data_IF_951818945139
#
_entry.id   IF_951818945139
#
_cell.length_a   1.000
_cell.length_b   1.000
_cell.length_c   1.000
_cell.angle_alpha   90.00
_cell.angle_beta   90.00
_cell.angle_gamma   90.00
#
_symmetry.space_group_name_H-M   'P 1'
#
loop_
_entity.id
_entity.type
_entity.pdbx_description
1 polymer ?
#
# COMPACT_ATOMS: atom_id res chain seq x y z
N UNK A 1 -11.78 -0.79 9.97
CA UNK A 1 -12.69 -0.24 9.48
C UNK A 1 -12.76 0.72 8.99
N UNK A 2 -12.67 1.30 7.53
CA UNK A 2 -12.37 2.71 7.25
C UNK A 2 -13.86 3.47 8.15
N UNK A 3 -13.29 5.03 7.99
CA UNK A 3 -14.00 5.68 8.50
C UNK A 3 -13.86 6.98 7.37
N UNK A 4 -14.99 6.90 7.23
CA UNK A 4 -15.33 8.65 6.33
C UNK A 4 -16.24 9.50 6.83
N UNK A 5 -16.01 10.64 6.78
CA UNK A 5 -17.33 11.85 6.74
C UNK A 5 -17.01 13.24 6.41
N UNK A 6 -18.22 13.63 6.13
CA UNK A 6 -18.55 14.41 4.65
C UNK A 6 -18.37 16.17 5.64
N UNK A 7 -17.94 16.80 4.71
CA UNK A 7 -17.91 18.47 5.50
C UNK A 7 -18.11 19.24 3.81
N UNK A 8 -18.22 20.82 3.96
CA UNK A 8 -18.01 21.51 2.78
C UNK A 8 -17.00 22.30 3.07
N UNK A 9 -16.06 22.31 1.92
CA UNK A 9 -15.03 23.32 1.19
C UNK A 9 -15.84 24.09 0.38
N UNK A 10 -14.33 25.09 -0.67
CA UNK A 10 -14.75 25.82 -1.21
C UNK A 10 -13.79 25.48 -2.34
N UNK A 11 -14.86 25.75 -3.29
CA UNK A 11 -13.38 24.45 -5.02
C UNK A 11 -12.44 26.14 -4.84
N UNK A 12 -10.86 26.19 -4.84
CA UNK A 12 -10.35 26.95 -5.07
C UNK A 12 -9.77 27.53 -6.59
N UNK A 13 -10.66 27.25 -7.80
CA UNK A 13 -11.04 27.30 -8.82
C UNK A 13 -12.29 28.31 -9.34
N UNK A 14 -13.20 27.94 -8.29
CA UNK A 14 -14.48 28.84 -8.44
C UNK A 14 -15.36 29.34 -7.85
N UNK A 15 -15.21 29.39 -6.10
CA UNK A 15 -15.56 29.51 -5.09
C UNK A 15 -16.68 28.59 -4.58
N UNK A 16 -16.64 27.69 -5.56
CA UNK A 16 -18.48 27.21 -5.36
C UNK A 16 -18.52 25.92 -3.86
N UNK A 17 -18.94 26.08 -3.08
CA UNK A 17 -19.83 25.21 -1.77
C UNK A 17 -19.46 24.10 -2.49
N UNK A 18 -18.51 23.08 -2.11
CA UNK A 18 -18.44 21.55 -2.92
C UNK A 18 -18.35 20.65 -1.59
N UNK A 19 -19.69 19.60 -1.77
CA UNK A 19 -19.13 18.72 -0.68
C UNK A 19 -18.32 17.59 -0.73
N UNK A 20 -17.49 17.39 0.03
CA UNK A 20 -16.14 16.27 0.10
C UNK A 20 -16.57 15.71 1.23
N UNK A 21 -15.61 14.47 0.88
CA UNK A 21 -15.58 13.09 1.95
C UNK A 21 -13.99 13.69 2.43
N UNK A 22 -14.22 13.19 3.90
CA UNK A 22 -12.68 13.04 4.26
C UNK A 22 -12.25 11.36 5.22
N UNK A 23 -11.58 11.09 4.77
CA UNK A 23 -10.92 9.71 4.99
C UNK A 23 -10.11 9.87 6.46
N UNK A 24 -11.14 9.70 7.55
CA UNK A 24 -10.61 9.88 9.24
C UNK A 24 -9.65 8.70 9.58
N UNK A 25 -9.85 7.76 8.74
CA UNK A 25 -8.91 6.39 9.10
C UNK A 25 -9.19 5.36 8.46
N UNK A 26 -7.90 5.10 7.96
CA UNK A 26 -7.75 3.86 6.25
C UNK A 26 -7.83 2.52 7.05
N UNK A 27 -7.88 1.24 7.26
CA UNK A 27 -8.07 0.03 7.61
C UNK A 27 -6.65 -0.97 6.42
N UNK A 28 -6.02 -1.45 7.15
CA UNK A 28 -5.37 -2.40 6.22
C UNK A 28 -5.41 -3.59 6.08
N UNK A 29 -6.81 -3.96 7.17
CA UNK A 29 -7.40 -5.35 6.16
C UNK A 29 -7.96 -5.66 4.94
N UNK A 30 -7.64 -6.55 4.30
CA UNK A 30 -8.51 -6.92 3.19
C UNK A 30 -7.58 -7.93 1.73
N UNK A 31 -7.31 -7.74 0.66
CA UNK A 31 -6.83 -8.51 -0.51
C UNK A 31 -5.37 -7.09 -0.95
N UNK A 32 -4.20 -7.89 -0.74
CA UNK A 32 -3.31 -7.05 -1.78
C UNK A 32 -4.00 -7.72 -3.05
N UNK A 33 -3.04 -7.18 -4.06
CA UNK A 33 -2.74 -7.59 -5.36
C UNK A 33 -1.03 -7.45 -5.47
N UNK A 34 -0.69 -8.12 -6.71
CA UNK A 34 0.52 -7.70 -7.08
C UNK A 34 1.10 -7.41 -7.37
N UNK A 35 0.15 -5.75 -8.21
CA UNK A 35 0.75 -4.79 -8.57
C UNK A 35 0.37 -3.72 -7.20
N UNK A 36 0.87 -3.92 -6.30
CA UNK A 36 0.86 -3.48 -4.93
C UNK A 36 -0.64 -2.59 -4.36
N UNK A 37 -1.45 -2.66 -5.35
CA UNK A 37 -2.92 -2.36 -4.90
C UNK A 37 -3.28 -3.33 -3.54
N UNK A 38 -3.79 -2.34 -2.15
CA UNK A 38 -4.09 -2.63 -0.68
C UNK A 38 -6.04 -2.67 -1.56
N UNK A 39 -6.82 -3.80 -1.44
CA UNK A 39 -8.15 -3.44 -1.81
C UNK A 39 -8.51 -3.22 -0.15
N UNK A 40 -9.54 -2.29 0.63
CA UNK A 40 -9.84 -2.13 1.87
C UNK A 40 -10.80 -3.14 1.99
N UNK A 41 -11.29 -3.63 3.70
CA UNK A 41 -12.25 -4.56 3.52
C UNK A 41 -13.48 -3.33 3.76
N UNK A 42 -14.59 -3.47 3.87
CA UNK A 42 -15.69 -2.11 3.60
C UNK A 42 -15.72 -1.48 2.33
N UNK A 43 -15.17 0.26 3.26
CA UNK A 43 -15.37 1.22 2.10
C UNK A 43 -13.61 1.29 1.77
N UNK A 44 -13.83 1.26 0.20
CA UNK A 44 -12.50 1.84 -0.65
C UNK A 44 -11.98 2.94 -0.48
N UNK A 45 -11.00 3.07 0.47
CA UNK A 45 -9.86 4.16 0.51
C UNK A 45 -9.75 4.95 -1.00
N UNK A 46 -9.40 4.74 -2.15
CA UNK A 46 -9.44 4.94 -3.38
C UNK A 46 -10.62 5.52 -4.00
N UNK A 47 -11.85 4.88 -3.63
CA UNK A 47 -12.90 5.58 -3.96
C UNK A 47 -13.42 6.93 -3.60
N UNK A 48 -12.95 7.60 -2.04
CA UNK A 48 -12.55 8.73 -1.61
C UNK A 48 -12.05 10.00 -1.26
N UNK A 49 -10.85 9.42 -2.05
CA UNK A 49 -9.58 10.10 -1.74
C UNK A 49 -9.39 11.35 -2.84
N UNK A 50 -10.43 11.29 -3.73
CA UNK A 50 -10.16 12.58 -4.50
C UNK A 50 -11.94 13.02 -4.95
N UNK A 51 -11.62 14.54 -4.08
CA UNK A 51 -13.03 15.17 -4.40
C UNK A 51 -13.13 15.84 -6.25
N UNK A 52 -14.78 16.03 -6.48
CA UNK A 52 -15.11 17.01 -7.71
C UNK A 52 -15.59 17.80 -7.31
N UNK A 53 -15.90 19.00 -7.97
CA UNK A 53 -16.82 20.13 -7.75
C UNK A 53 -17.66 19.62 -8.87
N UNK A 54 -19.09 20.48 -8.04
CA UNK A 54 -20.15 19.83 -9.13
C UNK A 54 -20.30 21.10 -10.49
N UNK A 55 -19.73 22.16 -10.38
CA UNK A 55 -20.30 23.63 -11.02
C UNK A 55 -18.60 23.22 -12.32
N UNK A 56 -17.82 23.30 -11.70
CA UNK A 56 -16.66 23.48 -12.44
C UNK A 56 -15.78 22.35 -13.24
N UNK A 57 -16.04 20.72 -12.64
CA UNK A 57 -15.48 20.17 -12.40
C UNK A 57 -14.47 19.79 -12.45
N UNK A 58 -13.50 20.90 -11.39
CA UNK A 58 -12.11 20.48 -10.78
C UNK A 58 -12.25 19.41 -9.87
N UNK A 59 -11.38 18.66 -10.10
CA UNK A 59 -10.94 17.07 -9.12
C UNK A 59 -9.77 17.76 -8.44
N UNK A 60 -9.65 17.19 -7.32
CA UNK A 60 -8.38 17.53 -6.42
C UNK A 60 -8.61 16.51 -5.34
N UNK A 61 -6.98 16.37 -4.83
CA UNK A 61 -7.18 15.85 -3.61
C UNK A 61 -8.25 17.03 -2.22
N UNK A 62 -8.62 16.29 -1.31
CA UNK A 62 -9.01 17.45 0.07
C UNK A 62 -8.22 18.70 0.29
N UNK A 63 -6.47 18.50 0.16
CA UNK A 63 -5.90 19.67 0.49
C UNK A 63 -5.92 21.07 -0.09
N UNK A 64 -6.55 20.47 -1.75
CA UNK A 64 -6.67 21.49 -3.00
C UNK A 64 -8.07 22.25 -2.82
N UNK A 65 -8.59 22.20 -1.70
CA UNK A 65 -10.06 22.86 -1.79
C UNK A 65 -9.56 23.56 -0.16
N UNK A 66 -10.28 24.85 -0.04
CA UNK A 66 -10.19 25.83 0.81
C UNK A 66 -11.59 25.86 1.79
N UNK A 67 -11.07 25.26 3.14
CA UNK A 67 -11.60 24.83 4.33
C UNK A 67 -12.39 26.12 4.80
N UNK A 68 -13.95 25.65 5.08
CA UNK A 68 -15.10 26.96 5.72
C UNK A 68 -14.63 27.18 7.12
N UNK A 69 -14.08 27.79 7.51
CA UNK A 69 -14.12 27.85 9.33
C UNK A 69 -15.39 28.35 9.80
N UNK A 70 -15.76 27.69 10.74
CA UNK A 70 -17.04 27.30 11.14
C UNK A 70 -17.89 28.94 11.38
N UNK A 71 -19.02 28.98 10.96
CA UNK A 71 -20.19 29.52 11.64
C UNK A 71 -21.47 29.21 11.17
N UNK A 72 -21.02 27.87 10.23
CA UNK A 72 -23.01 28.11 9.05
C UNK A 72 -23.72 26.96 9.88
N UNK A 73 -24.74 26.50 10.14
CA UNK A 73 -25.71 25.35 10.87
C UNK A 73 -25.52 24.89 9.41
N UNK A 74 -24.61 23.73 9.10
CA UNK A 74 -24.75 22.38 8.46
C UNK A 74 -25.29 21.59 9.02
N UNK A 75 -26.08 21.37 9.67
CA UNK A 75 -27.09 20.06 9.99
C UNK A 75 -28.58 19.91 9.11
N UNK A 76 -28.65 20.71 7.93
CA UNK A 76 -30.11 20.73 7.81
C UNK A 76 -29.83 20.37 6.26
N UNK A 77 -28.78 19.53 5.61
CA UNK A 77 -28.60 19.47 4.39
C UNK A 77 -27.25 18.04 3.89
N UNK A 78 -28.60 17.68 3.36
CA UNK A 78 -28.00 16.05 3.22
C UNK A 78 -27.36 15.95 1.79
N UNK A 79 -26.37 16.40 2.25
CA UNK A 79 -24.78 16.11 1.14
C UNK A 79 -24.42 14.74 0.46
N UNK A 80 -25.40 14.04 1.82
CA UNK A 80 -25.01 12.15 0.93
C UNK A 80 -25.46 12.02 -0.21
N UNK A 81 -26.98 12.95 -0.91
CA UNK A 81 -27.12 12.33 -2.18
C UNK A 81 -26.49 13.05 -3.05
N UNK A 82 -26.08 14.19 -2.93
CA UNK A 82 -25.30 14.86 -4.35
C UNK A 82 -23.85 14.86 -3.82
N UNK A 83 -23.41 13.72 -3.25
CA UNK A 83 -21.93 12.82 -3.18
C UNK A 83 -22.24 11.73 -4.23
N UNK A 84 -23.48 11.12 -3.83
CA UNK A 84 -23.62 10.09 -4.79
C UNK A 84 -24.21 10.22 -6.27
N UNK A 85 -24.83 11.15 -6.45
CA UNK A 85 -25.49 11.24 -8.06
C UNK A 85 -24.05 12.00 -8.52
N UNK A 86 -22.50 12.58 -7.75
CA UNK A 86 -21.57 12.84 -8.40
C UNK A 86 -20.73 11.78 -8.34
N UNK A 87 -20.91 10.40 -8.11
CA UNK A 87 -19.69 9.53 -7.61
C UNK A 87 -20.67 8.83 -9.13
N UNK A 88 -21.67 8.61 -8.97
CA UNK A 88 -22.39 7.81 -10.80
C UNK A 88 -21.94 8.37 -11.58
N UNK A 89 -21.57 10.12 -11.80
CA UNK A 89 -21.38 10.47 -13.02
C UNK A 89 -19.87 11.01 -13.16
N UNK A 90 -19.24 10.77 -12.27
CA UNK A 90 -17.91 10.71 -12.20
C UNK A 90 -17.14 9.71 -10.86
N UNK A 91 -17.13 8.28 -11.31
CA UNK A 91 -16.91 7.33 -10.61
C UNK A 91 -15.36 7.41 -10.35
N UNK A 92 -14.78 6.79 -9.56
CA UNK A 92 -13.25 6.87 -8.63
C UNK A 92 -12.75 6.93 -10.51
N UNK A 93 -12.45 6.13 -10.85
CA UNK A 93 -11.81 5.83 -12.09
C UNK A 93 -11.65 7.26 -12.79
N UNK A 94 -12.60 7.52 -12.84
CA UNK A 94 -13.18 8.74 -13.98
C UNK A 94 -12.51 10.24 -13.00
N UNK A 95 -12.89 10.51 -12.06
CA UNK A 95 -11.92 11.49 -10.95
C UNK A 95 -10.37 10.97 -11.27
N UNK A 96 -9.82 10.34 -11.18
CA UNK A 96 -8.61 10.22 -11.52
C UNK A 96 -7.77 10.76 -12.85
N UNK A 97 -8.53 9.90 -13.61
CA UNK A 97 -8.54 10.67 -15.00
C UNK A 97 -8.70 12.10 -15.72
N UNK A 98 -9.39 12.64 -14.68
CA UNK A 98 -9.23 13.89 -14.93
C UNK A 98 -8.36 14.64 -14.17
N UNK A 99 -8.03 14.36 -13.15
CA UNK A 99 -6.88 14.39 -12.47
C UNK A 99 -5.30 14.37 -13.25
N UNK A 100 -5.42 13.30 -13.56
CA UNK A 100 -4.15 13.12 -14.50
C UNK A 100 -4.10 13.58 -15.57
N UNK A 101 -5.01 14.21 -16.32
CA UNK A 101 -5.42 15.75 -17.57
C UNK A 101 -5.42 16.56 -17.01
N UNK A 102 -5.51 16.95 -16.05
CA UNK A 102 -5.35 18.30 -15.19
C UNK A 102 -3.42 18.28 -14.90
N UNK A 103 -3.07 17.30 -14.27
CA UNK A 103 -1.74 17.41 -14.36
C UNK A 103 -0.68 17.42 -15.59
N UNK A 104 -0.87 16.49 -16.48
CA UNK A 104 -0.62 16.28 -17.66
C UNK A 104 -0.40 17.86 -18.32
N UNK A 105 -1.34 19.03 -18.18
CA UNK A 105 -1.33 20.33 -19.05
C UNK A 105 -0.83 20.90 -17.76
N UNK A 106 -0.51 20.80 -16.16
CA UNK A 106 0.12 21.52 -15.54
C UNK A 106 1.81 21.59 -15.38
N UNK A 107 1.73 20.23 -16.34
CA UNK A 107 3.58 20.32 -16.30
C UNK A 107 4.12 19.46 -15.00
N UNK A 108 3.21 18.94 -14.45
CA UNK A 108 3.53 18.31 -13.16
C UNK A 108 4.45 16.84 -13.35
N UNK A 109 4.94 16.34 -12.29
CA UNK A 109 6.21 15.65 -12.41
C UNK A 109 5.50 14.06 -13.01
N UNK A 110 6.38 13.93 -13.78
CA UNK A 110 6.27 12.61 -14.44
C UNK A 110 5.32 10.93 -13.44
N UNK A 111 5.86 11.12 -12.55
CA UNK A 111 5.64 9.90 -10.88
C UNK A 111 4.35 10.43 -10.43
N UNK A 112 3.73 11.99 -10.00
CA UNK A 112 2.81 11.88 -9.87
C UNK A 112 1.38 11.76 -11.23
N UNK A 113 1.67 12.08 -12.30
CA UNK A 113 1.07 11.25 -13.35
C UNK A 113 0.75 9.94 -13.55
N UNK A 114 1.51 9.25 -13.43
CA UNK A 114 2.18 7.84 -13.47
C UNK A 114 1.00 7.29 -12.43
N UNK A 115 0.80 7.89 -11.30
CA UNK A 115 0.05 7.51 -10.16
C UNK A 115 -1.28 7.35 -10.30
N UNK A 116 -1.68 8.80 -10.58
CA UNK A 116 -3.24 9.38 -11.43
C UNK A 116 -3.42 8.33 -11.97
N UNK A 117 -2.42 8.02 -13.25
CA UNK A 117 -3.33 6.58 -13.78
C UNK A 117 -3.43 4.96 -13.40
N UNK A 118 -2.52 4.72 -12.56
CA UNK A 118 -2.31 3.81 -11.64
C UNK A 118 -3.27 3.40 -10.45
N UNK A 119 -3.75 4.34 -9.88
CA UNK A 119 -5.05 4.48 -8.99
C UNK A 119 -6.23 4.50 -9.88
N UNK A 120 -6.29 5.04 -11.33
CA UNK A 120 -7.42 4.55 -11.93
C UNK A 120 -7.75 3.26 -12.63
N UNK A 121 -6.39 2.89 -12.82
CA UNK A 121 -6.36 0.86 -12.68
C UNK A 121 -7.07 0.40 -11.41
N UNK A 122 -6.57 0.87 -10.41
CA UNK A 122 -7.18 0.12 -9.39
C UNK A 122 -8.53 0.45 -8.94
N UNK A 123 -8.94 2.11 -8.75
CA UNK A 123 -10.52 1.80 -8.84
C UNK A 123 -11.30 1.21 -10.04
N UNK A 124 -11.23 0.81 -11.32
CA UNK A 124 -11.25 0.23 -12.07
C UNK A 124 -11.89 -1.01 -11.93
N UNK A 125 -10.62 -1.89 -11.09
CA UNK A 125 -11.13 -3.41 -10.35
C UNK A 125 -11.78 -3.35 -9.15
N UNK A 126 -11.31 -2.20 -8.56
CA UNK A 126 -12.31 -2.30 -7.28
C UNK A 126 -13.49 -2.32 -6.96
N UNK A 127 -14.24 -1.11 -8.03
CA UNK A 127 -15.36 -0.61 -8.57
C UNK A 127 -16.33 -2.14 -9.10
N UNK A 128 -15.15 -2.45 -9.94
CA UNK A 128 -15.86 -4.16 -10.76
C UNK A 128 -16.00 -5.31 -9.57
N UNK A 129 -16.01 -5.16 -8.19
CA UNK A 129 -16.18 -5.94 -6.91
C UNK A 129 -16.92 -5.30 -5.98
N UNK A 130 -17.71 -4.15 -6.25
CA UNK A 130 -18.55 -3.85 -5.18
C UNK A 130 -19.29 -4.54 -4.21
N UNK A 131 -19.43 -5.48 -3.49
CA UNK A 131 -18.73 -4.72 -2.06
C UNK A 131 -19.73 -4.81 -1.18
N UNK A 132 -20.76 -4.41 -1.22
CA UNK A 132 -21.83 -3.73 -0.69
C UNK A 132 -22.59 -5.01 -0.39
N UNK A 133 -22.77 -6.12 -1.21
CA UNK A 133 -23.28 -7.01 -1.00
C UNK A 133 -22.19 -8.28 -0.61
N UNK A 134 -20.96 -8.15 -0.63
CA UNK A 134 -20.18 -9.23 -0.41
C UNK A 134 -19.15 -9.56 0.87
N UNK A 135 -19.90 -8.19 2.11
CA UNK A 135 -20.28 -8.21 3.72
C UNK A 135 -21.70 -8.77 3.94
N UNK A 136 -22.83 -8.59 2.99
CA UNK A 136 -24.02 -9.12 3.40
C UNK A 136 -24.24 -10.72 2.84
N UNK A 137 -23.96 -10.98 2.30
CA UNK A 137 -24.20 -12.45 1.56
C UNK A 137 -22.64 -13.24 1.61
N UNK A 138 -22.83 -14.21 2.60
CA UNK A 138 -21.77 -15.80 2.57
C UNK A 138 -21.57 -16.53 1.17
N UNK A 139 -20.31 -16.12 0.75
CA UNK A 139 -19.50 -16.89 -0.41
C UNK A 139 -20.01 -17.41 -1.09
N UNK A 140 -21.20 -17.65 -1.36
CA UNK A 140 -21.94 -18.31 -2.40
C UNK A 140 -22.09 -17.70 -4.03
N UNK A 141 -22.62 -16.57 -3.83
CA UNK A 141 -22.88 -16.29 -5.14
C UNK A 141 -21.29 -15.56 -6.02
N UNK A 142 -21.85 -16.15 -7.36
CA UNK A 142 -20.64 -15.81 -8.46
C UNK A 142 -19.99 -14.47 -8.68
N UNK A 143 -18.66 -13.92 -8.06
CA UNK A 143 -18.46 -13.02 -8.90
C UNK A 143 -19.01 -12.19 -9.83
N UNK A 144 -19.84 -10.98 -9.89
CA UNK A 144 -19.87 -10.00 -11.07
C UNK A 144 -19.03 -9.94 -12.07
N UNK A 145 -19.77 -10.59 -13.53
CA UNK A 145 -18.39 -10.97 -14.24
C UNK A 145 -18.26 -8.90 -14.78
N UNK A 146 -16.98 -8.75 -14.47
CA UNK A 146 -16.63 -7.94 -15.23
C UNK A 146 -16.78 -7.39 -17.01
N UNK A 147 -17.58 -6.13 -17.05
CA UNK A 147 -18.00 -6.09 -18.12
C UNK A 147 -16.83 -5.22 -19.30
N UNK A 148 -16.38 -5.71 -20.05
CA UNK A 148 -15.22 -6.19 -21.49
C UNK A 148 -14.92 -4.57 -21.26
N UNK A 149 -15.34 -3.85 -21.04
CA UNK A 149 -14.75 -2.06 -21.30
C UNK A 149 -14.24 -1.97 -20.10
N UNK A 150 -14.69 -2.45 -18.89
CA UNK A 150 -13.62 -1.90 -17.99
C UNK A 150 -12.62 -2.78 -17.67
N UNK A 151 -12.32 -4.07 -17.92
CA UNK A 151 -11.31 -5.05 -18.47
C UNK A 151 -10.36 -4.16 -19.67
N UNK A 152 -10.44 -3.52 -20.75
CA UNK A 152 -9.98 -2.40 -21.60
C UNK A 152 -9.31 -1.15 -20.88
N UNK A 153 -10.71 -0.71 -19.92
CA UNK A 153 -10.15 0.86 -19.65
C UNK A 153 -9.16 0.52 -18.67
N UNK A 154 -9.16 -0.45 -17.57
CA UNK A 154 -8.23 -0.95 -17.13
C UNK A 154 -6.67 -1.29 -17.56
N UNK A 155 -7.28 -1.68 -18.75
CA UNK A 155 -5.54 -2.18 -19.18
C UNK A 155 -4.86 -0.53 -19.98
N UNK A 156 -5.99 0.29 -20.92
CA UNK A 156 -5.61 1.63 -21.14
C UNK A 156 -4.97 2.21 -19.69
N UNK A 157 -5.31 2.59 -18.57
CA UNK A 157 -5.21 3.25 -17.50
C UNK A 157 -3.37 2.88 -16.91
N UNK A 158 -3.12 1.62 -17.03
CA UNK A 158 -1.93 0.57 -16.79
C UNK A 158 -0.90 0.63 -18.09
N UNK A 159 -1.52 0.75 -19.01
CA UNK A 159 -0.22 1.53 -20.44
C UNK A 159 0.00 3.08 -20.08
N UNK A 160 -1.03 3.41 -19.60
CA UNK A 160 -0.61 4.78 -19.43
C UNK A 160 0.25 5.24 -18.04
N UNK A 161 -0.02 4.72 -17.19
CA UNK A 161 0.98 4.95 -16.08
C UNK A 161 2.09 4.27 -16.36
N UNK A 162 2.45 2.70 -16.98
CA UNK A 162 3.80 2.81 -17.01
C UNK A 162 4.42 3.90 -17.84
N UNK A 163 3.87 4.24 -19.42
CA UNK A 163 4.44 5.17 -19.87
C UNK A 163 4.82 6.27 -19.26
N UNK A 164 4.50 7.06 -18.09
CA UNK A 164 4.36 7.87 -17.22
C UNK A 164 5.65 7.73 -16.55
N UNK A 165 5.77 6.26 -15.64
CA UNK A 165 6.44 5.70 -14.77
C UNK A 165 8.16 5.27 -15.59
N UNK A 166 8.24 5.48 -17.06
CA UNK A 166 9.60 4.99 -18.00
C UNK A 166 9.80 6.68 -18.00
N UNK A 167 9.05 7.30 -18.18
CA UNK A 167 9.21 9.21 -18.10
C UNK A 167 10.03 9.55 -17.08
N UNK A 168 9.58 9.12 -16.13
CA UNK A 168 10.38 9.36 -14.47
C UNK A 168 11.28 8.53 -14.35
N UNK A 169 11.58 7.43 -14.83
CA UNK A 169 12.93 6.72 -15.01
C UNK A 169 14.08 7.61 -15.40
N UNK A 170 13.78 8.00 -17.01
CA UNK A 170 14.26 8.87 -18.18
C UNK A 170 15.14 10.15 -16.72
N UNK A 171 14.08 11.45 -16.33
CA UNK A 171 14.22 12.38 -15.74
C UNK A 171 15.23 11.58 -14.66
N UNK A 172 14.94 11.07 -14.36
CA UNK A 172 16.22 10.76 -12.98
C UNK A 172 17.25 9.74 -13.07
N UNK A 173 17.52 9.95 -14.28
CA UNK A 173 18.99 9.43 -14.56
C UNK A 173 18.78 7.48 -14.88
N UNK A 174 17.55 7.14 -15.06
CA UNK A 174 17.57 5.47 -14.95
C UNK A 174 17.68 4.97 -13.62
N UNK A 175 18.19 5.71 -12.68
CA UNK A 175 17.79 4.82 -11.01
C UNK A 175 16.67 4.75 -10.25
N UNK A 176 16.10 4.35 -9.61
CA UNK A 176 15.04 3.94 -8.44
C UNK A 176 15.73 2.96 -7.64
N UNK A 177 14.20 2.96 -6.57
CA UNK A 177 14.37 1.87 -5.71
C UNK A 177 13.90 0.38 -6.50
N UNK A 178 14.06 -0.73 -5.74
CA UNK A 178 13.47 -1.59 -5.79
C UNK A 178 12.32 -2.35 -6.10
N UNK A 179 11.76 -1.22 -5.46
CA UNK A 179 9.98 -1.00 -5.50
C UNK A 179 9.34 -0.47 -6.79
N UNK A 180 10.22 0.99 -7.47
CA UNK A 180 10.03 1.34 -8.51
C UNK A 180 9.59 0.37 -9.67
N UNK A 181 10.85 -0.44 -9.86
CA UNK A 181 11.31 -1.33 -10.99
C UNK A 181 10.15 -2.38 -10.76
N UNK A 182 9.70 -3.04 -10.02
CA UNK A 182 8.94 -3.84 -9.57
C UNK A 182 8.05 -4.00 -10.05
N UNK A 183 7.20 -2.59 -9.91
CA UNK A 183 5.81 -1.80 -10.15
C UNK A 183 5.66 -2.02 -11.60
N UNK A 184 7.02 -1.42 -12.01
CA UNK A 184 7.04 -1.41 -13.73
C UNK A 184 6.88 -2.55 -14.26
N UNK A 185 7.54 -3.62 -13.91
CA UNK A 185 7.71 -5.20 -14.23
C UNK A 185 6.48 -5.94 -14.53
N UNK A 186 5.79 -5.85 -13.56
CA UNK A 186 4.53 -6.14 -12.74
C UNK A 186 3.31 -5.45 -13.96
N UNK A 187 3.23 -4.11 -14.17
CA UNK A 187 2.68 -3.57 -14.99
C UNK A 187 3.16 -3.91 -16.53
N UNK A 188 4.55 -4.08 -16.73
CA UNK A 188 4.49 -5.20 -17.86
C UNK A 188 3.95 -6.44 -18.32
N UNK A 189 4.14 -7.20 -17.08
CA UNK A 189 3.28 -8.62 -17.14
C UNK A 189 1.70 -8.45 -17.46
N UNK A 190 0.92 -7.39 -17.03
CA UNK A 190 -0.23 -7.45 -16.59
C UNK A 190 -0.56 -6.74 -18.16
N UNK A 191 -0.19 -6.02 -18.72
CA UNK A 191 -0.29 -5.34 -20.31
C UNK A 191 0.08 -6.77 -21.30
N UNK A 192 0.83 -7.87 -21.17
CA UNK A 192 1.23 -8.59 -21.55
C UNK A 192 2.48 -8.44 -22.62
N UNK A 193 3.70 -7.67 -22.06
CA UNK A 193 5.14 -7.48 -22.62
C UNK A 193 5.49 -8.22 -21.72
N UNK A 194 6.44 -9.86 -21.47
CA UNK A 194 6.48 -10.38 -20.67
C UNK A 194 8.09 -10.29 -20.96
N UNK A 195 8.41 -10.09 -21.48
CA UNK A 195 10.04 -10.07 -22.06
C UNK A 195 10.34 -8.50 -21.12
N UNK A 196 9.97 -7.67 -21.29
CA UNK A 196 10.47 -6.26 -20.40
C UNK A 196 9.88 -6.66 -18.82
N UNK A 197 8.75 -7.47 -19.04
CA UNK A 197 8.45 -7.75 -17.96
C UNK A 197 9.68 -8.30 -16.42
N UNK A 198 10.31 -9.24 -16.95
CA UNK A 198 11.32 -9.95 -16.78
C UNK A 198 12.75 -9.10 -16.80
N UNK A 199 12.77 -8.10 -17.69
CA UNK A 199 13.88 -7.80 -18.18
C UNK A 199 14.10 -5.90 -16.75
N UNK A 200 12.73 -5.49 -15.94
CA UNK A 200 12.46 -4.91 -14.82
C UNK A 200 12.34 -5.69 -13.51
N UNK A 201 11.90 -6.82 -13.29
CA UNK A 201 12.15 -7.94 -12.32
C UNK A 201 13.70 -7.99 -12.26
N UNK A 202 14.29 -8.21 -13.32
CA UNK A 202 15.93 -8.31 -13.03
C UNK A 202 16.64 -7.49 -12.44
N UNK A 203 16.08 -6.18 -12.78
CA UNK A 203 16.35 -4.62 -12.29
C UNK A 203 16.15 -4.53 -10.61
N UNK A 204 14.88 -5.03 -10.43
CA UNK A 204 14.04 -4.74 -8.89
C UNK A 204 14.93 -5.53 -8.39
N UNK A 205 15.79 -7.18 -8.12
CA UNK A 205 16.52 -8.11 -8.33
C UNK A 205 18.00 -7.16 -7.65
N UNK A 206 18.59 -6.56 -8.82
CA UNK A 206 19.58 -6.34 -8.60
C UNK A 206 19.76 -4.87 -7.87
N UNK A 207 18.63 -3.86 -8.08
CA UNK A 207 18.67 -2.72 -7.17
C UNK A 207 17.95 -3.04 -5.65
N UNK A 208 17.54 -3.96 -5.08
CA UNK A 208 17.08 -4.95 -3.77
C UNK A 208 18.48 -5.29 -3.29
N UNK A 209 19.72 -5.69 -4.07
CA UNK A 209 21.12 -6.53 -3.76
C UNK A 209 21.99 -5.10 -3.55
N UNK A 210 21.91 -3.98 -4.20
CA UNK A 210 22.59 -3.10 -4.36
C UNK A 210 22.18 -2.37 -3.10
N UNK A 211 20.68 -1.71 -2.78
CA UNK A 211 20.04 -1.24 -1.61
C UNK A 211 20.47 -2.22 -0.59
N UNK A 212 20.39 -3.29 -0.22
CA UNK A 212 20.66 -4.31 0.75
C UNK A 212 22.52 -4.41 1.51
N UNK A 213 23.38 -5.00 0.20
CA UNK A 213 24.47 -4.61 0.84
C UNK A 213 25.08 -3.39 0.77
N UNK A 214 24.11 -2.48 1.03
CA UNK A 214 24.68 -1.01 1.89
C UNK A 214 24.41 -0.95 3.17
N UNK A 215 23.90 -1.93 3.50
CA UNK A 215 22.91 -1.86 4.88
C UNK A 215 23.29 -2.64 5.34
N UNK A 216 24.09 -2.96 6.75
CA UNK A 216 24.20 -3.92 8.21
C UNK A 216 22.96 -4.01 8.92
N UNK A 217 22.44 -5.15 8.79
CA UNK A 217 21.49 -5.67 10.35
C UNK A 217 22.07 -6.05 11.10
N UNK A 218 21.66 -6.11 12.22
CA UNK A 218 21.83 -6.53 13.99
C UNK A 218 20.68 -6.68 14.38
N UNK A 219 20.97 -8.00 15.04
CA UNK A 219 19.98 -8.78 15.98
C UNK A 219 19.88 -8.70 17.44
N UNK A 220 19.13 -8.32 18.41
CA UNK A 220 19.66 -7.81 19.90
C UNK A 220 18.64 -9.49 20.48
N UNK A 221 19.52 -10.08 21.11
CA UNK A 221 19.77 -11.38 21.61
C UNK A 221 18.80 -11.17 23.08
N UNK A 222 18.12 -10.82 23.66
CA UNK A 222 17.76 -10.53 24.99
C UNK A 222 17.96 -12.03 25.69
N UNK A 223 19.10 -12.62 26.33
CA UNK A 223 19.04 -13.04 26.93
C UNK A 223 19.00 -13.21 28.51
N UNK A 224 18.10 -13.90 29.36
CA UNK A 224 17.57 -14.17 30.61
C UNK A 224 19.07 -14.88 31.21
N UNK A 225 19.65 -14.35 31.86
CA UNK A 225 20.26 -14.76 32.83
C UNK A 225 20.79 -15.45 34.45
N UNK A 226 19.04 -14.79 34.92
CA UNK A 226 19.16 -14.88 36.21
C UNK A 226 17.46 -13.65 36.74
N UNK A 227 16.98 -13.64 36.17
CA UNK A 227 15.23 -12.76 36.51
C UNK A 227 14.64 -13.70 37.23
N UNK A 228 14.21 -13.76 38.90
CA UNK A 228 13.91 -14.51 39.42
C UNK A 228 12.17 -14.54 38.83
N UNK A 229 11.44 -13.56 38.52
CA UNK A 229 10.45 -13.64 37.85
C UNK A 229 10.16 -13.25 36.07
N UNK A 230 9.61 -14.42 35.29
CA UNK A 230 9.11 -14.13 34.14
C UNK A 230 8.26 -12.39 33.86
N UNK A 231 7.48 -12.14 35.04
CA UNK A 231 6.58 -11.11 34.99
C UNK A 231 7.28 -9.85 34.92
N UNK A 232 8.59 -9.71 35.58
CA UNK A 232 9.22 -8.36 36.19
C UNK A 232 9.86 -8.04 34.73
N UNK A 233 10.70 -9.52 34.40
CA UNK A 233 11.59 -9.02 33.29
C UNK A 233 10.47 -8.52 32.09
N UNK A 234 9.27 -9.00 31.79
CA UNK A 234 8.46 -8.70 31.08
C UNK A 234 8.23 -6.94 31.26
N UNK A 235 7.62 -6.37 32.41
CA UNK A 235 7.55 -5.27 33.20
C UNK A 235 8.50 -4.36 32.60
N UNK A 236 10.03 -4.66 32.75
CA UNK A 236 10.95 -3.90 32.62
C UNK A 236 11.48 -3.76 31.04
N UNK A 237 11.34 -4.84 30.44
CA UNK A 237 11.08 -4.71 28.88
C UNK A 237 9.96 -3.37 28.43
N UNK A 238 8.70 -3.60 28.83
CA UNK A 238 7.69 -3.03 28.81
C UNK A 238 8.34 -1.20 28.99
N UNK A 239 8.95 -1.14 30.14
CA UNK A 239 9.72 0.31 30.63
C UNK A 239 10.52 0.32 29.77
N UNK A 240 11.45 -0.43 29.53
CA UNK A 240 11.85 0.42 28.05
C UNK A 240 11.22 0.64 27.07
N UNK A 241 10.34 -0.01 26.93
CA UNK A 241 9.56 0.44 25.21
C UNK A 241 8.90 1.41 25.52
N UNK A 242 8.37 2.07 26.73
CA UNK A 242 7.78 3.14 27.14
C UNK A 242 8.53 4.65 27.10
N UNK A 243 9.93 4.30 26.72
CA UNK A 243 11.40 5.38 26.97
C UNK A 243 11.46 5.44 25.66
N UNK A 244 11.67 4.56 24.63
CA UNK A 244 12.23 5.06 23.52
C UNK A 244 11.13 5.59 22.44
N UNK A 245 11.65 6.87 21.57
CA UNK A 245 10.51 7.62 20.91
C UNK A 245 10.31 6.58 19.88
N UNK A 246 8.84 6.84 19.38
CA UNK A 246 7.78 5.92 18.65
C UNK A 246 8.12 5.61 17.38
N UNK A 247 8.89 6.45 16.49
CA UNK A 247 9.27 6.12 15.16
C UNK A 247 9.24 4.94 14.74
N UNK A 248 10.31 4.09 15.70
CA UNK A 248 11.46 3.27 15.10
C UNK A 248 11.55 1.88 15.57
N UNK A 249 10.23 1.32 15.99
CA UNK A 249 10.46 -0.33 16.20
C UNK A 249 8.41 -0.74 16.53
N UNK A 250 7.28 -0.42 16.02
CA UNK A 250 6.24 -0.87 16.73
C UNK A 250 6.23 -2.27 16.05
N UNK A 251 7.01 -2.78 15.28
CA UNK A 251 6.64 -4.03 14.71
C UNK A 251 7.33 -5.66 15.41
N UNK A 252 8.33 -5.25 15.58
CA UNK A 252 8.92 -6.67 16.69
C UNK A 252 8.26 -6.76 18.19
N UNK A 253 8.12 -5.96 18.98
CA UNK A 253 8.31 -5.46 20.15
C UNK A 253 6.63 -6.55 20.36
N UNK A 254 5.21 -6.33 20.33
CA UNK A 254 4.26 -6.76 20.89
C UNK A 254 4.69 -8.44 20.53
N UNK A 255 4.76 -8.78 19.96
CA UNK A 255 5.43 -10.09 19.87
C UNK A 255 6.31 -10.92 21.13
N UNK A 256 7.32 -9.76 21.11
CA UNK A 256 7.77 -10.09 23.02
C UNK A 256 7.08 -10.75 23.73
N UNK A 257 6.28 -9.89 24.18
CA UNK A 257 5.44 -9.60 25.25
C UNK A 257 4.21 -10.62 25.05
N UNK A 258 3.99 -11.79 24.49
CA UNK A 258 3.52 -12.64 24.15
C UNK A 258 4.21 -14.09 24.22
N UNK A 259 5.81 -13.81 24.23
CA UNK A 259 6.39 -15.38 24.17
C UNK A 259 7.34 -15.32 25.36
N UNK A 260 7.06 -16.41 26.01
CA UNK A 260 8.14 -16.62 27.11
C UNK A 260 9.78 -16.69 26.89
N UNK A 261 10.25 -16.20 27.54
CA UNK A 261 12.19 -16.23 27.44
C UNK A 261 12.45 -17.42 27.28
N UNK A 262 13.46 -17.57 26.23
CA UNK A 262 14.43 -16.22 25.63
C UNK A 262 13.96 -15.49 24.87
N UNK A 263 14.00 -14.48 24.37
CA UNK A 263 13.47 -13.95 22.73
C UNK A 263 14.52 -13.34 22.39
N UNK A 264 14.71 -13.82 21.10
CA UNK A 264 15.65 -12.71 20.06
C UNK A 264 14.81 -11.60 19.63
N UNK A 265 15.10 -10.59 19.89
CA UNK A 265 14.34 -9.55 19.61
C UNK A 265 15.31 -8.79 18.16
N UNK A 266 14.66 -8.53 17.08
CA UNK A 266 15.07 -8.43 15.72
C UNK A 266 14.89 -7.32 16.23
N UNK A 267 15.77 -6.01 15.96
CA UNK A 267 15.55 -4.26 15.78
C UNK A 267 16.42 -4.02 14.39
N UNK A 268 15.42 -3.07 13.82
CA UNK A 268 15.93 -2.78 12.16
C UNK A 268 16.77 -1.44 12.59
N UNK A 269 17.35 -0.54 12.00
CA UNK A 269 18.43 0.40 12.21
C UNK A 269 19.71 0.63 11.16
N UNK A 270 19.53 1.64 10.75
CA UNK A 270 21.10 2.31 10.50
C UNK A 270 21.68 3.12 10.69
N UNK A 271 22.62 2.47 11.75
CA UNK A 271 23.71 2.54 12.58
C UNK A 271 23.76 3.67 13.29
N UNK A 272 22.83 4.22 13.86
CA UNK A 272 23.07 5.16 15.16
C UNK A 272 22.33 4.64 16.35
N UNK A 273 20.99 4.37 16.40
CA UNK A 273 19.47 4.27 17.41
C UNK A 273 19.91 2.79 18.02
N UNK A 274 20.26 2.28 17.06
CA UNK A 274 20.78 0.68 18.27
C UNK A 274 21.82 0.82 19.53
N UNK A 275 22.33 1.79 19.44
CA UNK A 275 23.38 2.44 20.64
C UNK A 275 22.51 2.59 22.02
N UNK A 276 21.83 3.40 21.69
CA UNK A 276 20.46 4.29 22.91
C UNK A 276 19.58 2.85 23.35
N UNK A 277 18.59 2.48 22.32
CA UNK A 277 18.27 1.04 22.78
C UNK A 277 18.63 0.49 24.01
N UNK A 278 20.31 -0.02 23.70
CA UNK A 278 21.37 -0.62 24.55
C UNK A 278 21.56 -0.27 25.59
N UNK A 279 21.28 0.87 25.91
CA UNK A 279 21.53 1.81 27.07
C UNK A 279 20.35 1.70 27.99
N UNK A 280 19.51 2.02 27.33
CA UNK A 280 18.16 1.70 28.04
C UNK A 280 17.95 0.63 28.45
N UNK A 281 18.70 -0.41 27.78
CA UNK A 281 17.97 -1.99 27.85
C UNK A 281 18.99 -2.31 29.53
N UNK A 282 20.42 -1.85 29.09
CA UNK A 282 21.08 -1.67 30.33
C UNK A 282 21.13 -0.73 31.68
N UNK A 283 20.13 0.28 31.48
CA UNK A 283 19.88 0.77 32.54
C UNK A 283 18.45 -0.16 33.69
N UNK A 284 17.82 -0.46 32.15
CA UNK A 284 16.94 -0.90 33.11
C UNK A 284 17.09 -2.86 34.01
N UNK A 285 18.51 -2.75 33.95
CA UNK A 285 19.25 -4.25 34.33
C UNK A 285 18.92 -5.76 33.73
N UNK A 286 18.74 -5.31 32.41
CA UNK A 286 18.52 -6.04 31.12
C UNK A 286 19.87 -6.66 30.58
N UNK A 287 20.37 -7.44 30.60
CA UNK A 287 21.74 -8.52 29.44
C UNK A 287 21.13 -8.45 28.20
N UNK A 288 21.40 -7.37 27.64
CA UNK A 288 21.53 -7.88 26.46
C UNK A 288 22.26 -8.33 25.13
N UNK A 289 22.28 -9.24 24.33
CA UNK A 289 23.55 -9.62 23.15
C UNK A 289 22.98 -8.96 22.27
N UNK A 290 24.56 -8.32 21.35
CA UNK A 290 24.32 -7.78 19.88
C UNK A 290 25.37 -8.51 18.90
N UNK A 291 24.28 -9.35 18.03
CA UNK A 291 25.49 -10.27 17.55
C UNK A 291 24.61 -9.31 16.10
N UNK A 292 25.95 -9.22 14.78
CA UNK A 292 25.86 -8.68 13.54
C UNK A 292 24.76 -9.71 13.00
N UNK A 293 23.61 -9.77 12.47
CA UNK A 293 23.02 -11.00 11.95
C UNK A 293 23.09 -10.34 10.39
N UNK A 294 23.24 -11.65 10.11
CA UNK A 294 23.34 -11.80 8.38
C UNK A 294 22.11 -11.99 7.67
N UNK A 295 21.32 -11.99 8.79
CA UNK A 295 19.73 -12.02 7.79
C UNK A 295 19.01 -11.28 7.55
N UNK A 296 18.79 -11.28 6.30
CA UNK A 296 17.62 -10.07 5.33
C UNK A 296 16.50 -10.19 6.50
N UNK A 297 16.32 -8.83 6.79
CA UNK A 297 14.59 -8.56 7.76
C UNK A 297 13.76 -9.83 6.61
N UNK A 298 12.99 -10.01 7.66
CA UNK A 298 11.52 -10.97 7.12
C UNK A 298 11.00 -10.46 6.10
N UNK A 299 10.50 -9.18 6.22
CA UNK A 299 9.61 -8.30 5.23
C UNK A 299 10.44 -8.16 4.19
N UNK A 300 11.86 -7.90 4.27
CA UNK A 300 12.55 -7.85 2.81
C UNK A 300 12.31 -8.83 1.99
N UNK A 301 13.04 -10.05 2.70
CA UNK A 301 13.09 -11.44 2.19
C UNK A 301 11.94 -11.61 1.27
N UNK A 302 10.28 -11.60 1.87
CA UNK A 302 9.18 -12.02 1.62
C UNK A 302 9.43 -10.96 -0.11
N UNK A 303 10.00 -9.39 0.44
CA UNK A 303 10.14 -9.03 -1.16
C UNK A 303 10.90 -9.19 -2.24
N UNK A 304 11.30 -9.82 -1.59
CA UNK A 304 12.29 -10.70 -3.04
C UNK A 304 11.65 -11.96 -3.84
N UNK A 305 11.44 -12.53 -2.62
CA UNK A 305 10.46 -14.12 -2.98
C UNK A 305 9.28 -13.31 -4.14
N UNK A 306 8.63 -12.18 -3.87
CA UNK A 306 7.66 -11.78 -4.50
C UNK A 306 7.98 -11.41 -5.72
N UNK A 307 9.15 -10.65 -6.23
CA UNK A 307 9.57 -10.38 -7.25
C UNK A 307 9.92 -11.85 -7.84
N UNK A 308 10.80 -12.53 -7.69
CA UNK A 308 11.06 -14.07 -7.90
C UNK A 308 9.72 -15.07 -8.10
N UNK A 309 8.55 -15.22 -7.71
CA UNK A 309 7.17 -15.59 -7.65
C UNK A 309 6.60 -14.50 -8.66
N UNK A 310 6.77 -13.06 -9.28
CA UNK A 310 5.95 -12.45 -10.24
C UNK A 310 6.58 -12.99 -11.78
N UNK A 311 7.94 -12.39 -12.07
CA UNK A 311 8.62 -13.19 -12.70
C UNK A 311 8.87 -14.36 -13.26
N UNK A 312 8.40 -16.01 -12.30
CA UNK A 312 8.51 -16.96 -12.74
C UNK A 312 7.04 -16.75 -13.16
N UNK A 313 6.13 -15.94 -13.11
CA UNK A 313 4.47 -16.07 -13.89
C UNK A 313 4.97 -15.19 -15.52
N UNK A 314 5.41 -14.05 -15.27
CA UNK A 314 5.71 -13.72 -16.86
C UNK A 314 6.32 -14.65 -17.62
N UNK A 315 7.45 -15.37 -17.07
CA UNK A 315 8.16 -16.86 -17.84
C UNK A 315 6.80 -17.39 -18.03
N UNK A 316 5.73 -17.75 -17.73
CA UNK A 316 5.03 -18.30 -18.17
C UNK A 316 3.36 -17.66 -18.23
N UNK A 317 4.11 -16.40 -19.31
CA UNK A 317 3.26 -15.88 -20.11
C UNK A 317 1.76 -15.69 -19.47
N UNK A 318 1.63 -15.40 -18.38
CA UNK A 318 0.29 -15.33 -17.21
C UNK A 318 0.55 -13.62 -17.02
N UNK A 319 -0.65 -13.29 -17.71
CA UNK A 319 -0.87 -11.73 -17.29
C UNK A 319 -1.90 -11.37 -15.78
N UNK A 320 -2.47 -12.64 -15.55
CA UNK A 320 -3.87 -11.87 -14.80
C UNK A 320 -3.09 -11.83 -13.58
N UNK A 321 -4.21 -10.51 -12.70
CA UNK A 321 -4.24 -10.02 -11.17
C UNK A 321 -3.86 -11.20 -10.98
N UNK A 322 -2.69 -10.88 -9.58
CA UNK A 322 -2.47 -12.06 -8.63
C UNK A 322 -3.09 -10.89 -7.40
N UNK A 323 -4.00 -12.30 -6.96
CA UNK A 323 -4.17 -11.85 -5.85
C UNK A 323 -3.10 -12.44 -4.75
N UNK A 324 -2.22 -11.40 -3.95
CA UNK A 324 -1.11 -11.72 -2.57
C UNK A 324 -2.50 -12.21 -1.63
N UNK A 325 -2.65 -12.89 -1.28
CA UNK A 325 -2.47 -13.29 1.82
C UNK A 325 -1.63 -13.22 3.02
N UNK A 326 -1.31 -12.43 3.49
CA UNK A 326 -0.26 -11.64 4.31
C UNK A 326 0.26 -12.32 5.89
N UNK A 327 -1.29 -13.18 6.20
CA UNK A 327 -0.89 -14.25 7.06
C UNK A 327 -0.36 -15.15 6.97
N UNK A 328 -0.46 -15.77 6.27
CA UNK A 328 0.56 -17.72 5.97
C UNK A 328 1.05 -16.72 4.65
N UNK A 329 2.61 -16.90 4.83
CA UNK A 329 3.51 -16.93 3.66
C UNK A 329 2.91 -17.23 2.19
N UNK A 330 2.66 -16.60 1.23
CA UNK A 330 1.68 -17.07 0.24
C UNK A 330 1.83 -18.00 -0.40
N UNK A 331 1.69 -19.35 -0.25
CA UNK A 331 1.21 -19.97 -1.55
C UNK A 331 0.11 -19.58 -2.48
N UNK A 332 0.62 -19.33 -3.81
CA UNK A 332 -0.09 -18.76 -4.96
C UNK A 332 -1.12 -20.19 -5.21
N UNK A 333 -2.75 -19.63 -5.43
CA UNK A 333 -3.74 -20.21 -5.53
C UNK A 333 -3.88 -20.37 -7.09
N UNK A 334 -2.96 -21.25 -7.53
CA UNK A 334 -3.57 -21.28 -9.18
C UNK A 334 -4.03 -21.86 -9.08
N UNK A 335 -5.06 -22.12 -10.27
CA UNK A 335 -6.04 -22.79 -10.68
C UNK A 335 -6.04 -24.45 -10.70
N UNK A 336 -6.20 -25.33 -9.80
CA UNK A 336 -6.08 -26.67 -10.48
C UNK A 336 -7.51 -27.21 -11.42
N UNK A 337 -7.49 -26.17 -12.56
CA UNK A 337 -7.93 -26.95 -13.45
C UNK A 337 -6.83 -26.85 -14.84
N UNK A 338 -6.70 -27.92 -15.90
CA UNK A 338 -7.02 -29.50 -15.70
C UNK A 338 -5.92 -30.24 -16.45
N UNK A 339 -5.75 -31.34 -15.97
CA UNK A 339 -5.80 -32.57 -17.37
C UNK A 339 -4.67 -34.16 -16.53
N UNK A 340 -5.67 -34.88 -16.97
CA UNK A 340 -5.01 -36.21 -17.21
C UNK A 340 -5.24 -37.52 -15.91
N UNK A 341 -6.09 -38.21 -15.82
CA UNK A 341 -6.20 -39.24 -15.79
C UNK A 341 -7.55 -40.03 -15.45
N UNK A 342 -8.30 -40.15 -16.83
CA UNK A 342 -8.47 -41.95 -17.23
C UNK A 342 -9.45 -42.25 -16.92
#
# INVERSE_FOLDING_TARGET
MTKISSKIVLCSKCGEETPVEIILSMNSYGLKHSDLFQQCSGYEVLHHILSICPKCSFVGYSSEFTDIQKNTDLSRINFNEEIKELDKKYPATQRFLMLAKRLEKEGANKNQIANCFLNASWSERAYCSDSEDLFQRRLKHKRPERKKSSFELEKYCQKKALKYFLLSLEEKGGKVSAEDYYLIGELFRRISDFSKSNDYFDKAITAFKDEEYSKEYYGVSIIDFGSENEEELISKIRKVIDMIPVPEWEASTRDIVKKKPPVKLLMYDHKYPSFKSISYLKDAGIKAIFDKDSDIPLDKKKFLNLIEDMKRLAEQNDASPKVLDWKDGWYVLASKEQKGKA
#
